data_IF_294007765215
#
_entry.id   IF_294007765215
#
_cell.length_a   1.000
_cell.length_b   1.000
_cell.length_c   1.000
_cell.angle_alpha   90.00
_cell.angle_beta   90.00
_cell.angle_gamma   90.00
#
_symmetry.space_group_name_H-M   'P 1'
#
loop_
_entity.id
_entity.type
_entity.pdbx_description
1 polymer ?
#
# COMPACT_ATOMS: atom_id res chain seq x y z
N UNK A 1 31.17 30.95 22.26
CA UNK A 1 30.62 29.95 21.95
C UNK A 1 29.41 29.65 21.54
N UNK A 2 29.37 29.97 20.07
CA UNK A 2 28.63 29.74 18.74
C UNK A 2 28.06 28.11 19.45
N UNK A 3 27.21 27.84 19.86
CA UNK A 3 26.29 26.75 19.72
C UNK A 3 25.73 26.66 18.06
N UNK A 4 26.06 25.25 17.77
CA UNK A 4 25.63 24.98 16.49
C UNK A 4 24.35 24.56 15.98
N UNK A 5 23.44 25.18 14.94
CA UNK A 5 22.42 25.12 14.62
C UNK A 5 21.48 24.05 14.75
N UNK A 6 22.40 22.93 14.93
CA UNK A 6 22.16 21.64 14.95
C UNK A 6 21.71 21.10 16.38
N UNK A 7 21.71 21.93 17.51
CA UNK A 7 21.26 21.77 19.09
C UNK A 7 20.24 22.88 19.06
N UNK A 8 19.92 23.12 18.57
CA UNK A 8 18.63 24.32 18.37
C UNK A 8 17.19 23.70 17.40
N UNK A 9 17.58 22.87 16.15
CA UNK A 9 17.19 22.06 15.08
C UNK A 9 16.60 20.43 16.50
N UNK A 10 17.46 20.38 17.38
CA UNK A 10 17.28 19.11 18.38
C UNK A 10 16.29 19.66 19.04
N UNK A 11 16.82 20.99 19.95
CA UNK A 11 15.65 21.18 21.18
C UNK A 11 14.06 21.51 20.80
N UNK A 12 14.16 21.55 19.26
CA UNK A 12 12.38 22.06 18.57
C UNK A 12 11.68 20.91 18.53
N UNK A 13 12.21 20.11 18.23
CA UNK A 13 12.08 18.15 17.80
C UNK A 13 11.62 18.16 19.36
N UNK A 14 12.74 18.03 19.87
CA UNK A 14 12.28 17.28 21.88
C UNK A 14 11.10 18.04 22.06
N UNK A 15 11.02 19.26 21.80
CA UNK A 15 10.01 19.95 22.29
C UNK A 15 8.09 19.86 21.67
N UNK A 16 8.66 19.69 20.27
CA UNK A 16 7.07 19.25 20.04
C UNK A 16 7.12 17.68 20.21
N UNK A 17 7.89 16.63 20.19
CA UNK A 17 7.65 15.54 20.53
C UNK A 17 6.97 15.19 22.61
N UNK A 18 7.87 16.25 23.00
CA UNK A 18 6.97 16.45 24.84
C UNK A 18 6.07 17.18 24.79
N UNK A 19 5.63 18.16 23.90
CA UNK A 19 3.82 18.64 23.78
C UNK A 19 3.07 17.44 23.49
N UNK A 20 3.54 16.67 22.66
CA UNK A 20 2.75 16.03 21.99
C UNK A 20 1.98 14.70 23.09
N UNK A 21 3.37 14.69 23.51
CA UNK A 21 3.28 13.26 25.05
C UNK A 21 3.10 13.88 26.59
N UNK A 22 3.13 14.78 26.14
CA UNK A 22 1.98 15.43 27.62
C UNK A 22 0.79 16.20 27.39
N UNK A 23 0.26 16.02 26.28
CA UNK A 23 -0.87 16.19 25.93
C UNK A 23 -2.23 14.54 25.65
N UNK A 24 -0.95 13.53 25.54
CA UNK A 24 -1.65 12.24 26.09
C UNK A 24 -1.60 11.74 27.51
N UNK A 25 -0.47 12.18 28.03
CA UNK A 25 -0.55 11.78 29.38
C UNK A 25 -1.87 12.54 30.69
N UNK A 26 -1.46 13.76 30.00
CA UNK A 26 -2.28 14.43 30.67
C UNK A 26 -4.24 14.21 31.20
N UNK A 27 -4.87 13.78 30.32
CA UNK A 27 -5.78 13.31 30.31
C UNK A 27 -6.29 11.76 30.29
N UNK A 28 -5.65 10.83 30.04
CA UNK A 28 -6.28 9.52 29.96
C UNK A 28 -7.23 9.33 28.80
N UNK A 29 -7.53 10.54 27.91
CA UNK A 29 -8.49 10.32 26.37
C UNK A 29 -7.49 9.88 25.46
N UNK A 30 -7.15 8.99 24.86
CA UNK A 30 -6.77 8.92 23.37
C UNK A 30 -7.70 9.44 22.17
N UNK A 31 -7.51 10.76 22.30
CA UNK A 31 -7.93 11.40 21.05
C UNK A 31 -7.34 10.75 19.89
N UNK A 32 -7.54 9.76 19.52
CA UNK A 32 -7.65 9.46 18.31
C UNK A 32 -6.91 10.91 16.94
N UNK A 33 -5.72 10.87 16.81
CA UNK A 33 -4.89 11.77 15.95
C UNK A 33 -5.94 10.96 14.71
N UNK A 34 -6.43 11.76 14.07
CA UNK A 34 -7.33 11.76 12.87
C UNK A 34 -5.70 11.44 11.39
N UNK A 35 -5.73 10.49 11.46
CA UNK A 35 -4.80 9.95 10.52
C UNK A 35 -5.15 9.86 9.08
N UNK A 36 -4.66 11.27 8.81
CA UNK A 36 -4.99 11.34 7.04
C UNK A 36 -4.82 9.99 6.29
N UNK A 37 -5.80 9.43 5.71
CA UNK A 37 -5.77 8.90 4.96
C UNK A 37 -4.28 8.52 3.82
N UNK A 38 -3.88 7.47 4.24
CA UNK A 38 -2.15 7.61 3.26
C UNK A 38 -2.90 6.95 2.14
N UNK A 39 -1.90 7.80 1.06
CA UNK A 39 -2.13 7.06 -0.60
C UNK A 39 -1.27 6.59 -0.38
N UNK A 40 -1.02 5.11 -1.05
CA UNK A 40 -0.06 4.65 -1.20
C UNK A 40 0.57 4.23 -2.88
N UNK A 41 1.53 4.76 -3.56
CA UNK A 41 1.97 4.43 -4.55
C UNK A 41 2.73 3.05 -4.86
N UNK A 42 2.19 2.58 -5.51
CA UNK A 42 2.67 1.20 -5.72
C UNK A 42 3.43 1.19 -7.28
N UNK A 43 4.60 0.33 -7.69
CA UNK A 43 5.00 0.13 -9.42
C UNK A 43 5.15 -1.07 -8.77
N UNK A 44 4.52 -2.12 -10.32
CA UNK A 44 4.49 -3.28 -10.23
C UNK A 44 5.78 -3.54 -11.57
N UNK A 45 6.34 -4.45 -11.68
CA UNK A 45 7.07 -4.88 -12.71
C UNK A 45 6.35 -5.77 -13.56
N UNK A 46 5.48 -6.04 -15.02
CA UNK A 46 5.12 -6.85 -15.45
C UNK A 46 6.28 -7.40 -16.71
N UNK A 47 5.81 -8.14 -17.25
CA UNK A 47 6.60 -8.74 -18.00
C UNK A 47 7.22 -7.87 -19.22
N UNK A 48 6.41 -7.59 -19.97
CA UNK A 48 6.54 -6.21 -20.23
C UNK A 48 6.31 -4.92 -21.07
N UNK A 49 6.50 -4.36 -19.04
CA UNK A 49 6.33 -2.74 -18.61
C UNK A 49 5.71 -2.88 -17.19
N UNK A 50 6.69 -1.27 -16.90
CA UNK A 50 6.29 -1.53 -15.37
C UNK A 50 5.03 -0.09 -15.61
N UNK A 51 4.48 -0.61 -14.30
CA UNK A 51 3.04 0.49 -14.09
C UNK A 51 2.94 1.18 -12.61
N UNK A 52 2.43 1.96 -12.49
CA UNK A 52 2.55 2.43 -11.12
C UNK A 52 0.91 2.36 -10.81
N UNK A 53 0.49 2.40 -9.88
CA UNK A 53 -1.25 2.29 -8.94
C UNK A 53 -1.04 3.49 -8.25
N UNK A 54 -1.87 3.76 -7.71
CA UNK A 54 -2.12 4.62 -6.53
C UNK A 54 -3.07 4.20 -5.97
N UNK A 55 -3.06 3.88 -4.78
CA UNK A 55 -3.78 3.15 -3.93
C UNK A 55 -4.34 3.90 -2.59
N UNK A 56 -5.68 4.13 -3.04
CA UNK A 56 -6.27 4.92 -1.36
C UNK A 56 -7.20 4.54 -0.15
N UNK A 57 -6.55 5.10 0.88
CA UNK A 57 -7.75 4.09 1.75
C UNK A 57 -9.03 4.70 1.87
N UNK A 58 -10.06 3.97 1.79
CA UNK A 58 -11.42 4.69 1.45
C UNK A 58 -11.91 4.70 0.74
N UNK A 59 -11.16 4.48 -0.60
CA UNK A 59 -11.39 4.48 -2.02
C UNK A 59 -11.40 2.92 -2.70
N UNK A 60 -12.68 2.95 -3.70
CA UNK A 60 -12.29 1.42 -4.17
C UNK A 60 -11.33 0.75 -4.47
N UNK A 61 -10.76 -0.37 -4.41
CA UNK A 61 -10.28 -1.13 -4.34
C UNK A 61 -9.55 -1.07 -6.12
N UNK A 62 -7.99 -1.01 -6.43
CA UNK A 62 -7.88 -0.96 -7.44
C UNK A 62 -7.53 -2.89 -8.16
N UNK A 63 -8.20 -2.60 -9.27
CA UNK A 63 -8.45 -4.32 -10.11
C UNK A 63 -7.27 -4.47 -10.57
N UNK A 64 -7.14 -5.75 -10.74
CA UNK A 64 -6.05 -6.29 -11.81
C UNK A 64 -6.97 -7.50 -12.43
N UNK A 65 -7.18 -7.34 -13.73
CA UNK A 65 -7.55 -8.77 -14.59
C UNK A 65 -7.50 -8.55 -15.96
N UNK A 66 -8.22 -9.33 -16.83
CA UNK A 66 -7.86 -9.07 -18.42
C UNK A 66 -9.29 -7.91 -18.91
N UNK A 67 -10.21 -7.28 -18.32
CA UNK A 67 -10.96 -6.54 -18.51
C UNK A 67 -9.97 -5.03 -19.08
N UNK A 68 -10.56 -4.13 -19.96
CA UNK A 68 -9.65 -3.43 -20.40
C UNK A 68 -10.24 -1.91 -19.33
N UNK A 69 -11.27 -2.25 -18.38
CA UNK A 69 -11.62 -1.08 -17.61
C UNK A 69 -11.00 -1.56 -16.07
N UNK A 70 -10.05 -2.90 -15.88
CA UNK A 70 -8.98 -2.89 -14.31
C UNK A 70 -8.17 -1.79 -14.78
N UNK A 71 -7.48 -1.59 -13.50
CA UNK A 71 -6.92 -0.56 -13.21
C UNK A 71 -4.93 -1.55 -13.99
N UNK A 72 -4.99 -2.48 -13.73
CA UNK A 72 -3.57 -3.18 -14.28
C UNK A 72 -4.30 -4.29 -15.04
N UNK A 73 -4.62 -4.01 -16.54
CA UNK A 73 -5.41 -4.61 -17.64
C UNK A 73 -3.95 -5.42 -18.06
N UNK A 74 -4.60 -7.19 -18.36
CA UNK A 74 -3.39 -7.73 -18.41
C UNK A 74 -4.48 -8.64 -19.99
N UNK A 75 -3.19 -8.75 -20.80
CA UNK A 75 -3.73 -9.55 -21.66
C UNK A 75 -3.43 -11.24 -22.15
N UNK A 76 -4.39 -11.65 -20.75
CA UNK A 76 -3.87 -13.28 -20.83
C UNK A 76 -4.98 -13.89 -20.66
N UNK A 77 -5.15 -14.93 -21.22
CA UNK A 77 -6.37 -15.73 -21.61
C UNK A 77 -6.41 -16.15 -19.99
N UNK A 78 -5.51 -16.68 -19.48
CA UNK A 78 -5.46 -17.58 -18.26
C UNK A 78 -6.37 -16.40 -17.20
N UNK A 79 -6.31 -14.91 -17.14
CA UNK A 79 -6.30 -14.26 -16.30
C UNK A 79 -8.06 -14.00 -16.31
N UNK A 80 -8.93 -13.71 -15.45
CA UNK A 80 -10.35 -13.61 -15.00
C UNK A 80 -10.20 -12.04 -15.38
N UNK A 81 -11.24 -11.71 -15.92
CA UNK A 81 -11.66 -10.28 -16.07
C UNK A 81 -11.57 -9.21 -15.03
N UNK A 82 -12.03 -9.50 -13.64
CA UNK A 82 -11.60 -9.05 -12.51
C UNK A 82 -11.15 -10.04 -11.65
N UNK A 83 -9.95 -10.23 -11.58
CA UNK A 83 -8.89 -10.85 -10.91
C UNK A 83 -8.70 -11.05 -9.77
N UNK A 84 -8.21 -10.04 -9.46
CA UNK A 84 -7.45 -9.60 -7.72
C UNK A 84 -7.49 -8.23 -7.98
N UNK A 85 -7.72 -8.02 -5.89
CA UNK A 85 -7.47 -5.93 -6.47
C UNK A 85 -6.52 -6.00 -5.35
N UNK A 86 -5.99 -4.35 -5.16
CA UNK A 86 -5.19 -3.89 -4.32
C UNK A 86 -6.01 -3.25 -3.24
N UNK A 87 -6.09 -3.37 -1.85
CA UNK A 87 -6.47 -2.12 -0.99
C UNK A 87 -5.59 -1.63 -0.11
N UNK A 88 -5.93 -0.68 0.69
CA UNK A 88 -5.13 0.21 1.31
C UNK A 88 -5.80 0.05 2.47
N UNK A 89 -4.80 -0.08 3.94
CA UNK A 89 -5.70 0.22 4.76
C UNK A 89 -4.41 0.55 5.85
N UNK A 90 -4.58 1.73 6.79
CA UNK A 90 -3.15 2.08 7.36
C UNK A 90 -2.18 1.97 7.61
N UNK A 91 -2.37 1.76 5.98
CA UNK A 91 -0.71 2.12 5.23
C UNK A 91 -0.18 0.74 4.97
N UNK A 92 -0.96 0.12 5.10
CA UNK A 92 -0.69 -1.47 4.61
C UNK A 92 -0.90 -2.11 3.10
N UNK A 93 -0.38 -2.16 2.30
CA UNK A 93 -1.21 -2.62 1.05
C UNK A 93 -1.66 -4.46 1.42
N UNK A 94 -2.73 -4.69 0.59
CA UNK A 94 -3.65 -5.54 1.05
C UNK A 94 -3.76 -6.56 -0.58
N UNK A 95 -3.56 -7.40 -0.58
CA UNK A 95 -4.06 -7.96 -2.32
C UNK A 95 -5.06 -9.01 -1.68
N UNK A 96 -5.99 -9.19 -2.61
CA UNK A 96 -7.38 -9.88 -2.68
C UNK A 96 -7.66 -10.57 -4.01
N UNK A 97 -8.10 -12.10 -3.66
CA UNK A 97 -8.15 -12.79 -4.84
C UNK A 97 -9.94 -12.37 -4.90
N UNK A 98 -10.16 -12.27 -6.06
CA UNK A 98 -11.55 -11.81 -6.52
C UNK A 98 -12.50 -12.89 -7.09
N UNK A 99 -12.40 -14.11 -6.66
CA UNK A 99 -12.99 -15.00 -7.17
C UNK A 99 -12.51 -15.58 -8.40
N UNK A 100 -11.50 -15.77 -8.94
CA UNK A 100 -11.02 -15.55 -10.08
C UNK A 100 -10.91 -17.37 -9.67
N UNK A 101 -10.86 -17.59 -12.04
CA UNK A 101 -10.78 -18.99 -11.98
C UNK A 101 -9.60 -19.83 -11.64
N UNK A 102 -8.31 -19.33 -11.72
CA UNK A 102 -7.33 -19.90 -11.89
C UNK A 102 -7.03 -19.72 -10.47
N UNK A 103 -6.80 -18.45 -9.87
CA UNK A 103 -6.59 -18.11 -8.25
C UNK A 103 -5.62 -17.29 -8.36
N UNK A 104 -5.23 -16.30 -7.67
CA UNK A 104 -3.32 -15.45 -7.12
C UNK A 104 -3.11 -15.96 -6.44
N UNK A 105 -1.48 -15.84 -6.63
CA UNK A 105 -0.57 -16.27 -5.71
C UNK A 105 0.35 -15.57 -5.37
N UNK A 106 0.84 -15.62 -4.29
CA UNK A 106 1.91 -14.72 -3.83
C UNK A 106 3.08 -15.50 -3.24
N UNK A 107 3.99 -15.15 -3.69
CA UNK A 107 5.17 -15.73 -3.83
C UNK A 107 4.93 -17.84 -3.61
N UNK A 108 4.36 -17.85 -4.83
CA UNK A 108 3.90 -18.91 -4.92
C UNK A 108 3.01 -19.39 -3.73
N UNK A 109 2.24 -18.75 -3.08
CA UNK A 109 1.31 -19.25 -1.91
C UNK A 109 -0.04 -18.80 -2.43
N UNK A 110 -1.29 -19.72 -2.91
CA UNK A 110 -2.79 -19.47 -3.58
C UNK A 110 -3.14 -18.28 -2.08
N UNK A 111 -3.75 -17.44 -2.27
CA UNK A 111 -4.56 -16.36 -1.71
C UNK A 111 -6.08 -17.50 -1.39
N UNK A 112 -6.39 -17.03 -0.20
CA UNK A 112 -7.76 -17.41 -0.15
C UNK A 112 -8.85 -16.04 -0.74
N UNK A 113 -9.96 -16.20 0.01
CA UNK A 113 -11.05 -14.62 -0.04
C UNK A 113 -10.46 -13.74 0.88
N UNK A 114 -9.61 -13.54 1.96
CA UNK A 114 -9.26 -12.94 2.76
C UNK A 114 -7.79 -12.45 1.96
N UNK A 115 -7.99 -10.28 2.37
CA UNK A 115 -6.60 -9.85 2.01
C UNK A 115 -5.51 -10.09 2.68
N UNK A 116 -4.32 -10.43 2.04
CA UNK A 116 -3.05 -10.84 2.39
C UNK A 116 -1.84 -9.63 2.00
N UNK A 117 -1.02 -9.17 3.42
CA UNK A 117 -0.63 -7.89 3.29
C UNK A 117 0.84 -8.25 2.13
N UNK A 118 1.19 -7.20 1.33
CA UNK A 118 2.05 -7.53 0.12
C UNK A 118 3.24 -6.64 0.31
N UNK A 119 4.37 -6.99 0.60
CA UNK A 119 5.56 -6.19 0.57
C UNK A 119 6.06 -5.81 -0.50
N UNK A 120 7.41 -4.77 -0.30
CA UNK A 120 8.48 -4.77 -1.28
C UNK A 120 9.26 -5.85 -2.08
N UNK A 121 9.02 -6.23 -2.89
CA UNK A 121 9.78 -7.77 -3.70
C UNK A 121 9.34 -8.55 -3.57
N UNK A 122 7.51 -8.65 -3.30
CA UNK A 122 6.77 -9.70 -3.69
C UNK A 122 6.38 -10.33 -5.22
N UNK A 123 6.52 -11.49 -5.18
CA UNK A 123 5.64 -11.52 -6.53
C UNK A 123 4.42 -12.47 -6.60
N UNK A 124 3.52 -11.91 -7.87
CA UNK A 124 2.02 -11.84 -7.50
C UNK A 124 1.66 -12.76 -9.08
N UNK A 125 1.35 -14.03 -9.32
CA UNK A 125 1.22 -14.88 -10.63
C UNK A 125 -0.47 -14.55 -9.92
N UNK A 126 -0.65 -14.18 -11.67
CA UNK A 126 -2.11 -14.37 -12.14
C UNK A 126 -1.66 -14.48 -13.58
N UNK A 127 -2.77 -15.56 -13.39
CA UNK A 127 -2.73 -16.68 -14.60
C UNK A 127 -1.72 -16.81 -15.69
N UNK A 128 -0.87 -16.76 -16.29
CA UNK A 128 0.22 -16.98 -16.75
C UNK A 128 1.59 -15.52 -16.23
N UNK A 129 0.81 -14.83 -15.62
CA UNK A 129 1.67 -13.87 -15.82
C UNK A 129 1.95 -13.56 -14.51
N UNK A 130 3.55 -13.09 -14.40
CA UNK A 130 4.15 -12.87 -12.90
C UNK A 130 3.71 -11.15 -12.86
N UNK A 131 3.39 -10.36 -11.76
CA UNK A 131 4.19 -9.05 -11.27
C UNK A 131 4.75 -9.26 -10.02
N UNK A 132 5.50 -8.12 -9.98
CA UNK A 132 6.80 -7.88 -8.91
C UNK A 132 6.39 -6.55 -8.25
N UNK A 133 6.07 -6.89 -6.73
CA UNK A 133 6.09 -5.65 -6.27
C UNK A 133 7.31 -4.58 -6.13
N UNK A 134 7.67 -3.49 -7.22
CA UNK A 134 8.97 -3.31 -7.05
C UNK A 134 9.45 -2.10 -6.12
N UNK A 135 8.08 -0.91 -5.97
CA UNK A 135 7.87 -0.01 -4.68
C UNK A 135 6.62 -0.04 -4.11
N UNK A 136 6.97 0.21 -2.39
CA UNK A 136 5.62 0.86 -2.20
C UNK A 136 6.01 1.95 -1.35
N UNK A 137 5.13 3.02 -1.75
CA UNK A 137 5.78 4.52 -1.37
C UNK A 137 4.02 4.90 -0.47
N UNK A 138 4.58 5.83 0.80
CA UNK A 138 3.58 6.39 1.59
C UNK A 138 3.24 7.70 0.85
N UNK A 139 2.76 8.32 0.31
CA UNK A 139 2.27 9.53 -0.36
C UNK A 139 1.88 11.00 0.54
N UNK A 140 2.43 11.27 1.28
CA UNK A 140 2.25 12.34 1.88
C UNK A 140 0.73 12.97 1.65
N UNK A 141 -0.81 12.95 1.77
CA UNK A 141 -1.45 14.21 1.38
C UNK A 141 -0.54 15.74 1.31
N UNK A 142 -1.02 16.28 0.31
CA UNK A 142 -1.01 17.85 0.36
C UNK A 142 -2.53 18.39 0.63
#
# INVERSE_FOLDING_TARGET
MTFPAQMRIGSFEILCAMAVFGAIVGRGRFAAVPRAPLDLRVDLVLPSRTTTLTVSEGHPPRVIGRSSEADVALDDPEISRRHASFQAARGVLYLTDLGSRNGTFLNGKKLGSEGIEVKIGDHIDVGNTRLEVAEIQGLPWT
#
